data_IF_857515823667
#
_entry.id   IF_857515823667
#
_cell.length_a   1.000
_cell.length_b   1.000
_cell.length_c   1.000
_cell.angle_alpha   90.00
_cell.angle_beta   90.00
_cell.angle_gamma   90.00
#
_symmetry.space_group_name_H-M   'P 1'
#
loop_
_entity.id
_entity.type
_entity.pdbx_description
1 polymer ?
#
# COMPACT_ATOMS: atom_id res chain seq x y z
N UNK A 1 -20.25 2.88 -20.25
CA UNK A 1 -19.14 2.29 -19.57
C UNK A 1 -18.77 3.22 -18.91
N UNK A 2 -17.79 3.33 -17.95
CA UNK A 2 -16.87 3.90 -17.51
C UNK A 2 -16.25 3.46 -16.87
N UNK A 3 -14.20 3.62 -17.23
CA UNK A 3 -13.16 2.81 -16.34
C UNK A 3 -12.63 3.75 -15.50
N UNK A 4 -12.40 3.78 -14.29
CA UNK A 4 -11.61 4.36 -13.60
C UNK A 4 -10.50 3.72 -13.69
N UNK A 5 -9.37 4.62 -13.24
CA UNK A 5 -7.46 4.28 -12.82
C UNK A 5 -7.52 4.14 -11.32
N UNK A 6 -7.03 3.30 -10.68
CA UNK A 6 -6.39 3.31 -9.76
C UNK A 6 -4.78 3.23 -9.63
N UNK A 7 -4.34 4.34 -9.60
CA UNK A 7 -3.07 4.36 -9.56
C UNK A 7 -1.80 4.75 -8.08
N UNK A 8 -0.90 3.52 -8.17
CA UNK A 8 0.47 3.82 -7.26
C UNK A 8 1.39 4.62 -7.61
N UNK A 9 2.01 6.04 -7.00
CA UNK A 9 2.69 6.71 -7.69
C UNK A 9 4.12 6.35 -6.23
N UNK A 10 5.24 6.74 -5.78
CA UNK A 10 6.02 6.84 -4.91
C UNK A 10 5.62 8.14 -4.77
N UNK A 11 7.13 8.63 -3.52
CA UNK A 11 7.19 10.07 -3.23
C UNK A 11 7.73 11.11 -4.22
N UNK A 12 8.50 10.53 -5.14
CA UNK A 12 8.92 11.13 -6.27
C UNK A 12 7.93 11.35 -7.59
N UNK A 13 6.80 11.02 -7.60
CA UNK A 13 5.83 11.14 -8.10
C UNK A 13 6.02 10.27 -9.86
N UNK A 14 7.00 9.29 -9.26
CA UNK A 14 6.61 7.92 -10.29
C UNK A 14 5.93 6.45 -10.30
N UNK A 15 5.31 6.24 -11.16
CA UNK A 15 4.28 5.76 -11.58
C UNK A 15 4.80 4.38 -11.31
N UNK A 16 4.41 3.57 -9.95
CA UNK A 16 5.28 1.95 -9.27
C UNK A 16 3.86 1.49 -10.06
N UNK A 17 2.67 1.18 -9.84
CA UNK A 17 1.64 0.54 -10.11
C UNK A 17 0.24 0.64 -10.36
N UNK A 18 -0.43 0.19 -11.35
CA UNK A 18 -2.02 0.83 -11.74
C UNK A 18 -3.23 -0.28 -12.16
N UNK A 19 -4.19 -0.66 -11.76
CA UNK A 19 -5.54 -1.31 -12.13
C UNK A 19 -6.43 -0.29 -12.48
N UNK A 20 -7.05 -1.52 -13.74
CA UNK A 20 -8.44 -0.49 -14.74
C UNK A 20 -9.22 -0.86 -13.35
N UNK A 21 -10.41 -0.22 -13.04
CA UNK A 21 -11.47 -0.85 -12.22
C UNK A 21 -13.08 -0.61 -13.17
N UNK A 22 -13.84 -0.80 -13.11
CA UNK A 22 -15.19 -0.23 -13.13
C UNK A 22 -15.73 0.92 -12.81
N UNK A 23 -16.07 1.73 -13.42
CA UNK A 23 -16.00 3.62 -12.97
C UNK A 23 -17.66 3.14 -11.89
N UNK A 24 -17.91 2.14 -11.30
CA UNK A 24 -18.62 2.54 -10.17
C UNK A 24 -17.79 1.55 -9.18
N UNK A 25 -17.07 1.11 -9.21
CA UNK A 25 -16.32 0.13 -8.01
C UNK A 25 -15.35 0.94 -6.79
N UNK A 26 -16.02 0.88 -5.56
CA UNK A 26 -15.32 1.91 -4.72
C UNK A 26 -13.50 1.35 -4.43
N UNK A 27 -12.67 2.27 -4.13
CA UNK A 27 -11.28 2.23 -4.72
C UNK A 27 -10.64 1.13 -3.52
N UNK A 28 -10.80 1.04 -2.71
CA UNK A 28 -10.88 0.35 -1.46
C UNK A 28 -10.73 -0.95 -1.54
N UNK A 29 -11.69 -1.59 -2.64
CA UNK A 29 -11.74 -3.10 -3.46
C UNK A 29 -10.55 -3.45 -3.75
N UNK A 30 -9.67 -2.56 -4.41
CA UNK A 30 -8.28 -2.98 -5.27
C UNK A 30 -6.85 -2.54 -4.66
N UNK A 31 -7.50 -1.76 -3.20
CA UNK A 31 -5.95 -1.32 -2.93
C UNK A 31 -5.35 -2.66 -2.08
N UNK A 32 -6.15 -3.86 -1.93
CA UNK A 32 -4.78 -4.74 -0.80
C UNK A 32 -4.22 -5.17 -2.04
N UNK A 33 -4.83 -5.96 -3.49
CA UNK A 33 -3.94 -6.55 -4.80
C UNK A 33 -2.97 -5.29 -5.33
N UNK A 34 -3.15 -4.04 -4.91
CA UNK A 34 -2.11 -3.46 -5.99
C UNK A 34 -1.04 -3.12 -4.82
N UNK A 35 -0.99 -3.22 -3.70
CA UNK A 35 0.30 -2.97 -2.73
C UNK A 35 1.12 -4.15 -2.56
N UNK A 36 -0.24 -5.11 -2.87
CA UNK A 36 0.37 -6.78 -2.46
C UNK A 36 2.32 -6.87 -2.94
N UNK A 37 2.73 -7.54 -2.17
CA UNK A 37 4.37 -7.51 -1.71
C UNK A 37 5.08 -6.62 -1.84
N UNK A 38 4.28 -4.68 -2.02
CA UNK A 38 4.54 -4.00 -2.02
C UNK A 38 5.85 -3.68 -0.87
N UNK A 39 6.82 -3.31 -0.39
CA UNK A 39 7.51 -2.40 1.15
C UNK A 39 7.39 -1.51 0.80
N UNK A 40 6.61 -0.66 1.93
CA UNK A 40 7.04 1.01 2.21
C UNK A 40 6.63 1.26 3.48
N UNK A 41 7.25 2.16 3.92
CA UNK A 41 7.77 3.03 5.13
C UNK A 41 6.26 3.55 5.20
N UNK A 42 5.81 4.34 4.62
CA UNK A 42 4.09 5.04 4.62
C UNK A 42 3.62 5.00 3.61
N UNK A 43 2.33 4.80 3.69
CA UNK A 43 1.38 4.11 2.68
C UNK A 43 0.37 5.79 2.51
N UNK A 44 0.76 6.77 1.58
CA UNK A 44 -0.42 7.57 2.16
C UNK A 44 -1.47 7.94 1.02
N UNK A 45 -2.79 8.07 0.77
CA UNK A 45 -3.67 7.63 0.23
C UNK A 45 -4.45 9.48 -0.18
N UNK A 46 -5.08 9.58 -1.36
CA UNK A 46 -5.81 10.75 -1.91
C UNK A 46 -7.06 11.02 -0.85
N UNK A 47 -7.35 12.65 -0.74
CA UNK A 47 -8.12 12.21 0.73
C UNK A 47 -9.92 12.31 0.43
N UNK A 48 -10.08 11.79 -0.89
CA UNK A 48 -11.30 10.95 -1.23
C UNK A 48 -11.51 9.66 -0.61
N UNK A 49 -10.57 9.37 -0.41
CA UNK A 49 -10.46 7.48 0.35
C UNK A 49 -10.73 7.53 1.84
N UNK A 50 -12.30 7.39 1.77
CA UNK A 50 -12.80 7.50 3.08
C UNK A 50 -12.63 6.34 4.62
N UNK A 51 -10.97 5.74 4.07
CA UNK A 51 -11.16 4.43 4.71
C UNK A 51 -9.67 4.74 5.34
N UNK A 52 -9.41 5.31 6.99
CA UNK A 52 -8.15 5.33 7.97
C UNK A 52 -7.98 3.87 7.88
N UNK A 53 -8.53 2.92 7.56
CA UNK A 53 -7.87 1.12 8.36
C UNK A 53 -7.22 0.50 7.03
N UNK A 54 -7.09 0.71 6.22
CA UNK A 54 -6.39 0.18 4.91
C UNK A 54 -4.99 0.82 4.86
N UNK A 55 -4.48 2.02 5.22
CA UNK A 55 -3.74 2.29 5.98
C UNK A 55 -2.57 1.53 6.78
N UNK A 56 -3.23 1.33 7.92
CA UNK A 56 -2.99 1.05 8.93
C UNK A 56 -2.55 -0.48 8.64
N UNK A 57 -3.14 -1.52 7.81
CA UNK A 57 -2.85 -2.40 7.54
C UNK A 57 -1.95 -3.15 6.96
N UNK A 58 -1.10 -2.44 6.27
CA UNK A 58 -0.61 -2.43 5.04
C UNK A 58 1.02 -1.87 5.39
N UNK A 59 1.13 -1.17 5.87
CA UNK A 59 2.50 -1.05 7.10
C UNK A 59 2.77 -2.27 7.62
N UNK A 60 3.14 -2.82 7.17
CA UNK A 60 3.77 -4.03 8.55
C UNK A 60 5.00 -3.42 9.27
N UNK A 61 4.94 -3.76 10.55
CA UNK A 61 5.67 -3.87 11.98
C UNK A 61 6.41 -4.66 11.87
N UNK A 62 7.60 -4.60 10.94
CA UNK A 62 8.89 -5.51 10.82
C UNK A 62 9.22 -5.04 12.36
N UNK A 63 9.18 -5.69 13.65
CA UNK A 63 10.11 -5.78 14.29
C UNK A 63 11.35 -6.04 13.82
N UNK A 64 12.31 -5.78 13.82
CA UNK A 64 13.86 -5.70 13.68
C UNK A 64 14.33 -6.95 14.28
N UNK A 65 14.22 -7.93 14.02
CA UNK A 65 14.70 -9.17 14.47
C UNK A 65 16.20 -9.10 14.43
N UNK A 66 17.20 -8.29 15.07
CA UNK A 66 18.07 -7.91 15.64
C UNK A 66 18.87 -9.39 15.78
N UNK A 67 19.83 -9.77 15.12
CA UNK A 67 20.26 -11.29 14.85
C UNK A 67 20.68 -11.62 16.44
N UNK A 68 20.14 -12.84 17.48
CA UNK A 68 20.71 -13.55 18.28
C UNK A 68 22.16 -13.91 17.75
N UNK A 69 23.12 -12.91 17.89
CA UNK A 69 24.08 -12.87 18.19
C UNK A 69 24.27 -13.88 19.93
N UNK A 70 24.77 -15.58 20.02
CA UNK A 70 24.96 -15.64 21.06
C UNK A 70 25.67 -15.15 22.41
N UNK A 71 26.02 -15.73 23.56
CA UNK A 71 26.58 -15.10 24.83
C UNK A 71 28.56 -15.03 24.26
N UNK A 72 29.06 -13.79 23.85
CA UNK A 72 30.03 -13.56 24.15
C UNK A 72 30.35 -13.67 25.38
N UNK A 73 31.70 -14.91 25.98
CA UNK A 73 31.78 -15.30 27.36
C UNK A 73 32.04 -13.77 27.64
#
# INVERSE_FOLDING_TARGET
MTTKILALMDALNNLVRFRLMPGQCFDSVDVPPLIDGLECDAFISDKAFGRKTIIASSVSEKTVEHGSLGPVF
#
